data_IF_498924912348
#
_entry.id   IF_498924912348
#
_cell.length_a   1.000
_cell.length_b   1.000
_cell.length_c   1.000
_cell.angle_alpha   90.00
_cell.angle_beta   90.00
_cell.angle_gamma   90.00
#
_symmetry.space_group_name_H-M   'P 1'
#
loop_
_entity.id
_entity.type
_entity.pdbx_description
1 polymer ?
#
# COMPACT_ATOMS: atom_id res chain seq x y z
N UNK A 1 69.49 -36.64 -27.56
CA UNK A 1 68.39 -36.02 -26.64
C UNK A 1 68.14 -34.20 -26.55
N UNK A 2 67.70 -34.47 -27.68
CA UNK A 2 66.69 -32.97 -27.43
C UNK A 2 66.34 -32.27 -26.51
N UNK A 3 66.79 -31.13 -25.86
CA UNK A 3 66.29 -30.30 -24.67
C UNK A 3 65.09 -29.57 -25.23
N UNK A 4 64.07 -29.76 -24.68
CA UNK A 4 62.83 -28.61 -25.15
C UNK A 4 62.58 -27.19 -24.40
N UNK A 5 62.99 -26.77 -25.34
CA UNK A 5 62.54 -25.39 -24.64
C UNK A 5 61.41 -24.85 -24.13
N UNK A 6 60.82 -24.73 -22.60
CA UNK A 6 59.40 -24.32 -22.28
C UNK A 6 59.41 -22.91 -22.75
N UNK A 7 58.40 -22.32 -23.86
CA UNK A 7 57.83 -20.77 -23.84
C UNK A 7 56.93 -20.69 -23.02
N UNK A 8 57.20 -20.04 -22.17
CA UNK A 8 56.10 -19.04 -21.55
C UNK A 8 55.63 -17.73 -22.71
N UNK A 9 54.09 -17.79 -22.70
CA UNK A 9 53.00 -16.63 -23.69
C UNK A 9 52.55 -16.71 -22.59
N UNK A 10 52.60 -15.20 -23.07
CA UNK A 10 51.28 -14.11 -21.96
C UNK A 10 50.07 -14.34 -23.47
N UNK A 11 48.84 -14.71 -23.10
CA UNK A 11 47.66 -14.42 -23.87
C UNK A 11 46.83 -13.40 -22.75
N UNK A 12 46.05 -12.60 -23.91
CA UNK A 12 45.05 -11.46 -22.97
C UNK A 12 43.99 -12.38 -23.55
N UNK A 13 42.60 -12.44 -21.99
CA UNK A 13 41.71 -12.67 -21.82
C UNK A 13 41.02 -11.57 -22.03
N UNK A 14 40.12 -10.79 -22.87
CA UNK A 14 39.19 -9.65 -23.00
C UNK A 14 37.47 -10.50 -22.50
N UNK A 15 36.82 -10.28 -21.33
CA UNK A 15 35.68 -10.16 -20.68
C UNK A 15 35.08 -9.54 -21.98
N UNK A 16 34.07 -9.77 -22.39
CA UNK A 16 32.82 -9.03 -23.22
C UNK A 16 31.42 -9.27 -22.56
N UNK A 17 31.09 -8.20 -21.86
CA UNK A 17 29.69 -8.41 -21.37
C UNK A 17 28.66 -7.87 -21.92
N UNK A 18 27.63 -8.66 -22.15
CA UNK A 18 26.60 -8.17 -22.62
C UNK A 18 25.35 -8.20 -22.28
N UNK A 19 25.09 -8.45 -20.77
CA UNK A 19 23.77 -8.71 -20.25
C UNK A 19 23.34 -7.42 -19.63
N UNK A 20 21.94 -7.64 -18.89
CA UNK A 20 21.89 -6.41 -18.72
C UNK A 20 21.86 -6.84 -16.92
N UNK A 21 21.97 -5.77 -15.91
CA UNK A 21 21.59 -5.91 -14.82
C UNK A 21 19.99 -6.21 -14.54
N UNK A 22 19.64 -6.92 -13.78
CA UNK A 22 18.38 -7.35 -13.23
C UNK A 22 18.20 -6.75 -11.71
N UNK A 23 17.10 -6.28 -11.37
CA UNK A 23 16.07 -5.84 -10.41
C UNK A 23 16.26 -7.15 -8.92
N UNK A 24 16.39 -6.81 -7.92
CA UNK A 24 16.36 -7.61 -6.64
C UNK A 24 15.64 -7.01 -5.66
N UNK A 25 14.07 -6.21 -5.85
CA UNK A 25 13.77 -5.04 -5.32
C UNK A 25 12.53 -5.68 -4.63
N UNK A 26 12.16 -5.52 -3.41
CA UNK A 26 10.80 -6.08 -2.91
C UNK A 26 10.11 -4.32 -3.07
N UNK A 27 8.54 -4.99 -2.62
CA UNK A 27 8.01 -3.62 -2.68
C UNK A 27 7.31 -3.00 -1.45
N UNK A 28 7.36 -1.68 -0.90
CA UNK A 28 7.57 -1.23 0.10
C UNK A 28 6.24 -0.82 0.67
N UNK A 29 6.13 -0.95 1.77
CA UNK A 29 4.52 -0.77 1.97
C UNK A 29 5.00 0.24 3.55
N UNK A 30 4.36 1.54 3.84
CA UNK A 30 4.64 2.38 4.88
C UNK A 30 2.93 2.82 5.40
N UNK A 31 2.78 2.64 6.56
CA UNK A 31 1.35 3.06 7.29
C UNK A 31 1.41 3.96 7.73
N UNK A 32 1.21 4.89 7.11
CA UNK A 32 0.67 6.18 7.26
C UNK A 32 -0.82 6.75 7.08
N UNK A 33 -1.84 7.56 7.27
CA UNK A 33 -2.92 8.33 7.29
C UNK A 33 -2.46 9.67 6.84
N UNK A 34 -1.32 10.00 6.26
CA UNK A 34 -0.89 11.12 5.60
C UNK A 34 -0.20 11.39 4.67
N UNK A 35 0.10 11.72 3.92
CA UNK A 35 1.59 12.24 2.70
C UNK A 35 2.68 11.82 3.65
N UNK A 36 3.73 11.11 3.00
CA UNK A 36 4.58 10.83 3.43
C UNK A 36 6.44 10.27 3.33
N UNK A 37 7.59 10.91 3.75
CA UNK A 37 8.65 10.63 3.27
C UNK A 37 8.54 9.11 3.69
N UNK A 38 9.18 8.58 2.08
CA UNK A 38 9.24 7.38 1.94
C UNK A 38 11.19 7.43 1.63
N UNK A 39 11.76 6.37 2.18
CA UNK A 39 13.01 6.27 2.33
C UNK A 39 12.88 4.56 1.42
N UNK A 40 13.90 4.09 0.74
CA UNK A 40 14.03 3.02 -0.19
C UNK A 40 15.35 3.39 -0.46
N UNK A 41 16.04 1.44 -1.08
CA UNK A 41 17.10 1.84 -1.60
C UNK A 41 16.95 1.08 -2.91
N UNK A 42 16.78 1.15 -4.14
CA UNK A 42 16.96 0.45 -5.33
C UNK A 42 18.33 -0.53 -5.25
N UNK A 43 18.44 -1.79 -5.31
CA UNK A 43 19.11 -2.68 -5.62
C UNK A 43 18.91 -3.55 -6.90
N UNK A 44 20.63 -3.11 -8.00
CA UNK A 44 19.97 -4.19 -9.01
C UNK A 44 21.70 -5.14 -9.19
N UNK A 45 21.58 -6.27 -9.80
CA UNK A 45 23.00 -7.16 -9.64
C UNK A 45 23.04 -7.72 -11.23
N UNK A 46 24.25 -7.51 -11.31
CA UNK A 46 24.60 -8.14 -12.76
C UNK A 46 25.72 -9.18 -12.46
N UNK A 47 26.14 -9.99 -13.87
CA UNK A 47 26.93 -11.44 -13.84
C UNK A 47 28.16 -10.61 -13.67
N UNK A 48 29.15 -9.42 -14.39
CA UNK A 48 29.81 -8.89 -14.27
C UNK A 48 30.20 -6.94 -14.04
N UNK A 49 30.79 -7.17 -13.23
CA UNK A 49 30.84 -5.46 -12.43
C UNK A 49 30.02 -5.06 -11.22
N UNK A 50 29.80 -4.01 -11.44
CA UNK A 50 29.30 -3.31 -10.53
C UNK A 50 28.23 -2.34 -11.29
N UNK A 51 27.26 -2.03 -10.71
CA UNK A 51 25.76 -1.68 -11.06
C UNK A 51 25.20 -0.17 -9.92
N UNK A 52 24.82 0.55 -10.97
CA UNK A 52 24.00 1.94 -10.16
C UNK A 52 22.86 1.52 -10.54
N UNK A 53 21.62 1.92 -9.72
CA UNK A 53 20.57 1.79 -9.31
C UNK A 53 19.71 3.00 -8.79
N UNK A 54 19.25 3.41 -9.62
CA UNK A 54 18.17 4.86 -8.93
C UNK A 54 16.82 4.34 -9.27
N UNK A 55 15.93 5.28 -8.60
CA UNK A 55 14.05 5.48 -8.93
C UNK A 55 13.77 6.87 -8.99
N UNK A 56 12.39 6.35 -9.69
CA UNK A 56 11.70 7.90 -9.68
C UNK A 56 10.76 7.80 -9.12
N UNK A 57 9.86 8.78 -8.68
CA UNK A 57 10.30 9.64 -7.61
C UNK A 57 10.98 9.00 -6.80
N UNK A 58 12.61 10.23 -6.44
CA UNK A 58 13.50 9.60 -5.70
C UNK A 58 13.24 8.90 -4.31
N UNK A 59 14.28 8.11 -3.93
CA UNK A 59 14.29 8.10 -2.20
C UNK A 59 14.33 9.26 -1.49
N UNK A 60 13.81 9.65 -0.74
CA UNK A 60 13.69 10.56 0.21
C UNK A 60 12.33 11.43 0.11
N UNK A 61 11.08 11.29 -1.40
CA UNK A 61 10.31 11.97 -1.74
C UNK A 61 9.30 11.64 -0.74
N UNK A 62 8.13 12.41 -0.68
CA UNK A 62 6.78 12.06 -0.43
C UNK A 62 6.14 11.61 -1.14
N UNK A 63 5.20 10.53 -0.42
CA UNK A 63 4.39 10.01 -1.26
C UNK A 63 2.89 10.58 -0.60
N UNK A 64 2.09 10.14 -1.30
CA UNK A 64 0.29 10.65 -1.47
C UNK A 64 -0.04 8.91 -0.50
N UNK A 65 -1.32 8.98 0.49
CA UNK A 65 -1.64 7.52 0.93
C UNK A 65 -2.80 6.54 -0.55
N UNK A 66 -1.92 6.17 -0.64
CA UNK A 66 -2.11 4.61 -1.44
C UNK A 66 -1.08 4.38 -2.40
N UNK A 67 -1.38 3.94 -3.42
CA UNK A 67 -0.11 3.05 -4.20
C UNK A 67 0.31 4.11 -5.25
N UNK A 68 1.74 4.38 -5.33
CA UNK A 68 2.38 5.06 -6.18
C UNK A 68 3.11 4.03 -6.69
N UNK A 69 3.38 4.33 -8.10
CA UNK A 69 4.27 3.65 -8.93
C UNK A 69 5.97 4.71 -9.10
N UNK A 70 6.94 3.73 -8.94
CA UNK A 70 8.31 3.86 -9.14
C UNK A 70 8.60 3.35 -10.31
N UNK A 71 8.95 4.35 -10.75
CA UNK A 71 10.34 3.56 -12.15
C UNK A 71 11.78 3.63 -11.75
N UNK A 72 12.43 2.26 -11.63
CA UNK A 72 13.98 2.30 -11.35
C UNK A 72 14.58 2.01 -12.75
N UNK A 73 15.70 2.56 -12.94
CA UNK A 73 16.96 2.55 -13.62
C UNK A 73 17.91 1.95 -13.05
N UNK A 74 18.34 1.14 -13.97
CA UNK A 74 19.93 0.16 -13.49
C UNK A 74 20.76 0.31 -14.32
N UNK A 75 21.83 0.56 -14.46
CA UNK A 75 23.17 0.61 -15.22
C UNK A 75 24.61 -0.05 -15.24
N UNK A 76 24.41 -0.75 -15.84
CA UNK A 76 26.00 -1.83 -15.60
C UNK A 76 27.15 -1.02 -16.27
N UNK A 77 28.62 -1.52 -15.66
CA UNK A 77 29.76 -0.99 -16.27
C UNK A 77 29.81 -0.83 -17.75
N UNK A 78 29.35 -2.14 -18.56
CA UNK A 78 29.26 -2.12 -19.95
C UNK A 78 28.52 -1.08 -20.76
N UNK A 79 27.54 -0.23 -20.02
CA UNK A 79 26.53 0.76 -20.69
C UNK A 79 24.83 0.03 -20.77
N UNK A 80 24.93 -0.99 -20.27
CA UNK A 80 23.79 -1.83 -20.42
C UNK A 80 22.46 -0.68 -20.06
N UNK A 81 21.58 -0.72 -19.77
CA UNK A 81 20.41 -0.25 -19.18
C UNK A 81 19.33 -1.33 -19.25
N UNK A 82 18.70 -1.28 -17.83
CA UNK A 82 16.96 -1.79 -17.78
C UNK A 82 16.57 -1.06 -17.00
N UNK A 83 15.19 -0.60 -17.60
CA UNK A 83 14.51 0.16 -16.76
C UNK A 83 13.03 -0.74 -16.16
N UNK A 84 12.31 -0.45 -14.83
CA UNK A 84 11.59 -1.65 -14.46
C UNK A 84 10.40 -0.76 -14.01
N UNK A 85 9.18 -1.00 -14.28
CA UNK A 85 8.06 -0.40 -13.52
C UNK A 85 7.38 -1.00 -12.67
N UNK A 86 7.81 -0.50 -11.20
CA UNK A 86 7.09 -1.49 -10.26
C UNK A 86 6.20 -0.52 -8.77
N UNK A 87 4.88 -1.05 -8.28
CA UNK A 87 4.36 -0.31 -7.19
C UNK A 87 5.11 -0.50 -5.89
N UNK A 88 5.72 0.32 -5.55
CA UNK A 88 6.88 0.45 -4.45
C UNK A 88 6.39 1.22 -3.09
N UNK A 89 5.19 1.99 -3.05
CA UNK A 89 4.76 2.42 -2.38
C UNK A 89 3.64 2.74 -2.18
N UNK A 90 3.23 1.64 -0.93
CA UNK A 90 1.68 1.84 -0.53
C UNK A 90 1.94 2.84 1.10
N UNK A 91 1.15 3.79 0.93
CA UNK A 91 0.66 3.68 2.42
C UNK A 91 -0.34 3.97 2.78
N UNK A 92 -0.49 3.13 3.76
CA UNK A 92 -2.05 1.97 4.51
C UNK A 92 -2.59 3.63 5.19
N UNK A 93 -3.70 3.91 5.27
CA UNK A 93 -4.30 4.69 5.77
C UNK A 93 -5.56 4.21 7.05
N UNK A 94 -5.25 3.34 7.69
CA UNK A 94 -5.49 2.47 8.93
C UNK A 94 -6.44 3.81 9.84
N UNK A 95 -7.67 3.98 9.03
CA UNK A 95 -8.54 4.73 9.70
C UNK A 95 -9.36 5.97 8.75
N UNK A 96 -9.20 6.01 8.03
CA UNK A 96 -10.08 6.86 6.87
C UNK A 96 -11.50 6.54 6.80
N UNK A 97 -12.59 6.38 7.83
CA UNK A 97 -13.75 6.38 8.22
C UNK A 97 -14.18 7.26 7.15
N UNK A 98 -14.89 7.61 6.28
CA UNK A 98 -15.42 8.44 5.29
C UNK A 98 -16.40 8.63 6.24
N UNK A 99 -16.39 9.74 6.93
CA UNK A 99 -17.90 10.63 7.93
C UNK A 99 -19.14 10.60 7.28
N UNK A 100 -19.74 9.52 6.83
CA UNK A 100 -20.95 9.82 6.32
C UNK A 100 -22.28 10.66 6.60
N UNK A 101 -22.08 11.84 6.23
CA UNK A 101 -22.69 13.45 5.60
C UNK A 101 -23.82 12.50 6.32
N UNK A 102 -24.45 11.71 5.73
CA UNK A 102 -25.34 10.91 5.85
C UNK A 102 -25.97 10.65 7.54
N UNK A 103 -25.45 10.42 8.13
CA UNK A 103 -25.86 10.84 9.39
C UNK A 103 -26.45 11.48 10.08
N UNK A 104 -25.98 13.40 9.68
CA UNK A 104 -26.63 14.05 10.00
C UNK A 104 -28.23 14.86 9.67
N UNK A 105 -28.31 13.95 8.36
CA UNK A 105 -30.03 14.68 7.81
C UNK A 105 -31.09 13.65 8.54
N UNK A 106 -30.47 12.38 9.08
CA UNK A 106 -31.64 11.62 9.98
C UNK A 106 -31.33 11.85 11.44
N UNK A 107 -30.64 12.63 11.92
CA UNK A 107 -30.82 13.01 13.12
C UNK A 107 -31.48 14.63 13.43
N UNK A 108 -31.38 15.46 12.43
CA UNK A 108 -32.09 16.35 12.33
C UNK A 108 -33.85 16.31 11.92
N UNK A 109 -33.80 15.66 10.85
CA UNK A 109 -35.63 14.98 10.75
C UNK A 109 -36.44 14.84 12.21
N UNK A 110 -35.64 13.87 13.23
CA UNK A 110 -35.97 13.47 14.29
C UNK A 110 -35.91 14.70 15.98
N UNK A 111 -35.26 16.16 15.15
CA UNK A 111 -35.76 16.81 16.51
C UNK A 111 -36.54 17.14 17.05
N UNK A 112 -37.83 17.52 15.84
CA UNK A 112 -39.48 17.75 16.41
C UNK A 112 -39.92 16.64 16.78
N UNK A 113 -39.79 15.35 16.30
CA UNK A 113 -40.47 13.79 17.51
C UNK A 113 -39.81 13.96 18.45
N UNK A 114 -38.85 13.90 18.73
CA UNK A 114 -38.21 13.95 20.42
C UNK A 114 -38.24 15.28 21.22
N UNK A 115 -38.79 16.93 20.74
CA UNK A 115 -39.27 17.41 21.29
C UNK A 115 -40.38 17.52 21.88
N UNK A 116 -41.47 16.91 20.48
CA UNK A 116 -42.91 16.79 20.93
C UNK A 116 -43.20 15.54 22.05
N UNK A 117 -42.66 14.25 21.35
CA UNK A 117 -42.52 13.28 23.02
C UNK A 117 -42.21 13.61 23.94
N UNK A 118 -41.68 14.91 24.49
CA UNK A 118 -41.21 14.87 25.67
C UNK A 118 -42.28 15.56 26.25
N UNK A 119 -43.09 16.63 25.64
CA UNK A 119 -44.27 17.02 26.32
C UNK A 119 -45.27 16.67 26.39
N UNK A 120 -45.40 15.49 26.06
CA UNK A 120 -46.24 14.27 26.46
C UNK A 120 -46.52 12.94 26.56
N UNK A 121 -46.36 13.06 28.41
CA UNK A 121 -46.29 12.36 29.27
C UNK A 121 -46.97 11.34 29.08
N UNK A 122 -47.97 10.85 28.70
CA UNK A 122 -49.06 9.77 28.11
C UNK A 122 -48.64 8.77 27.45
N UNK A 123 -48.18 9.86 26.10
CA UNK A 123 -47.96 9.25 24.66
C UNK A 123 -46.31 8.76 24.67
N UNK A 124 -45.65 9.25 25.40
CA UNK A 124 -44.60 8.23 25.87
C UNK A 124 -43.97 7.06 27.01
N UNK A 125 -45.13 6.88 27.63
CA UNK A 125 -45.73 5.83 28.36
C UNK A 125 -45.92 4.80 27.41
N UNK A 126 -47.22 5.51 26.20
CA UNK A 126 -47.86 4.09 24.92
C UNK A 126 -47.11 3.91 24.01
N UNK A 127 -45.73 4.77 23.71
CA UNK A 127 -44.62 4.43 23.11
C UNK A 127 -43.76 3.38 23.40
N UNK A 128 -43.77 3.35 24.78
CA UNK A 128 -42.45 2.52 25.63
C UNK A 128 -43.41 1.11 25.75
N UNK A 129 -44.40 1.31 25.34
CA UNK A 129 -45.80 -0.19 26.05
C UNK A 129 -45.85 -0.85 24.65
N UNK A 130 -45.31 -0.41 23.32
CA UNK A 130 -45.60 -0.82 21.91
C UNK A 130 -44.77 -1.14 21.49
N UNK A 131 -42.95 -0.71 21.92
CA UNK A 131 -41.77 -0.88 21.71
C UNK A 131 -41.46 -1.82 22.07
N UNK A 132 -41.83 -2.17 23.54
CA UNK A 132 -41.70 -3.77 24.48
C UNK A 132 -42.80 -4.34 23.69
N UNK A 133 -43.80 -4.44 22.79
CA UNK A 133 -44.14 -5.12 22.30
C UNK A 133 -43.72 -5.70 20.78
N UNK A 134 -42.91 -4.51 20.13
CA UNK A 134 -42.43 -4.98 19.27
C UNK A 134 -41.32 -5.89 18.98
N UNK A 135 -40.38 -5.87 20.51
CA UNK A 135 -39.53 -6.38 20.82
C UNK A 135 -39.77 -7.99 21.18
N UNK A 136 -40.77 -7.78 21.69
CA UNK A 136 -41.60 -9.33 22.27
C UNK A 136 -41.95 -10.16 20.97
N UNK A 137 -42.74 -9.57 20.20
CA UNK A 137 -42.99 -9.89 18.97
C UNK A 137 -41.95 -11.05 17.75
N UNK A 138 -41.00 -10.03 18.23
CA UNK A 138 -39.59 -10.59 17.38
C UNK A 138 -38.67 -11.49 17.83
N UNK A 139 -38.64 -11.51 19.39
CA UNK A 139 -38.43 -12.90 20.59
C UNK A 139 -39.42 -13.93 20.27
N UNK A 140 -41.03 -13.63 20.39
CA UNK A 140 -41.18 -14.67 20.05
C UNK A 140 -41.30 -15.97 18.98
N UNK A 141 -41.02 -15.20 17.65
CA UNK A 141 -40.52 -15.72 16.32
C UNK A 141 -39.32 -16.49 16.24
N UNK A 142 -38.43 -16.53 17.62
CA UNK A 142 -37.21 -17.15 17.42
C UNK A 142 -37.39 -18.63 18.62
N UNK A 143 -38.36 -18.93 19.13
CA UNK A 143 -38.48 -19.64 20.25
C UNK A 143 -39.89 -21.02 20.00
N UNK A 144 -39.88 -21.01 18.56
CA UNK A 144 -40.65 -22.33 17.89
C UNK A 144 -39.76 -22.65 16.54
N UNK A 145 -38.91 -23.11 16.50
CA UNK A 145 -38.41 -24.27 16.23
C UNK A 145 -37.12 -24.90 16.92
#
# INVERSE_FOLDING_TARGET
MQLATLQSGNFNVTVNDKDRPAFEVEDISVNSCSPTVVTFSPAAADNCGAVTAAGSPSSGSEFPVGETEVTCKAVDAAGSTTLELRRFVECVGHGYHKRSHSNNIRSRRNRGLKKWLHRNRRLKKWWHRKNRMKKWWHYRRYWHR
#
